data_IF_845603175890
#
_entry.id   IF_845603175890
#
_cell.length_a   1.000
_cell.length_b   1.000
_cell.length_c   1.000
_cell.angle_alpha   90.00
_cell.angle_beta   90.00
_cell.angle_gamma   90.00
#
_symmetry.space_group_name_H-M   'P 1'
#
loop_
_entity.id
_entity.type
_entity.pdbx_description
1 polymer ?
#
# COMPACT_ATOMS: atom_id res chain seq x y z
N UNK A 1 11.79 4.06 -21.28
CA UNK A 1 12.73 2.94 -22.14
C UNK A 1 11.53 2.26 -22.90
N UNK A 2 11.59 1.41 -24.08
CA UNK A 2 10.48 0.97 -24.92
C UNK A 2 10.80 -0.56 -24.69
N UNK A 3 10.55 -1.70 -24.13
CA UNK A 3 10.89 -2.77 -24.22
C UNK A 3 9.12 -3.54 -24.27
N UNK A 4 9.60 -4.72 -25.02
CA UNK A 4 8.42 -5.82 -25.51
C UNK A 4 8.74 -6.90 -24.55
N UNK A 5 7.25 -7.56 -23.75
CA UNK A 5 7.60 -8.29 -22.79
C UNK A 5 5.94 -9.03 -22.77
N UNK A 6 6.45 -10.32 -23.06
CA UNK A 6 4.73 -10.69 -22.76
C UNK A 6 4.36 -11.18 -21.38
N UNK A 7 3.03 -10.75 -21.28
CA UNK A 7 2.48 -10.59 -20.09
C UNK A 7 0.44 -10.60 -20.63
N UNK A 8 0.36 -11.93 -19.54
CA UNK A 8 -1.37 -12.29 -19.50
C UNK A 8 -2.26 -10.96 -19.76
N UNK A 9 -2.90 -11.12 -20.50
CA UNK A 9 -3.81 -10.33 -21.06
C UNK A 9 -4.86 -9.86 -19.63
N UNK A 10 -5.76 -11.48 -19.43
CA UNK A 10 -6.44 -11.10 -18.46
C UNK A 10 -5.70 -10.45 -17.15
N UNK A 11 -4.81 -10.09 -16.84
CA UNK A 11 -4.13 -9.36 -15.66
C UNK A 11 -4.13 -8.13 -16.12
N UNK A 12 -3.58 -7.58 -17.56
CA UNK A 12 -4.01 -6.35 -18.00
C UNK A 12 -5.37 -6.16 -18.24
N UNK A 13 -5.98 -7.02 -18.50
CA UNK A 13 -7.60 -6.42 -18.44
C UNK A 13 -8.27 -5.92 -16.91
N UNK A 14 -8.30 -6.86 -15.93
CA UNK A 14 -8.19 -6.59 -14.17
C UNK A 14 -7.45 -5.40 -13.81
N UNK A 15 -6.38 -5.17 -14.47
CA UNK A 15 -5.87 -3.92 -13.80
C UNK A 15 -6.61 -2.73 -14.13
N UNK A 16 -6.68 -2.56 -15.55
CA UNK A 16 -7.72 -1.19 -16.13
C UNK A 16 -9.27 -0.99 -15.49
N UNK A 17 -9.72 -2.35 -15.41
CA UNK A 17 -11.00 -2.59 -14.53
C UNK A 17 -10.76 -1.97 -12.96
N UNK A 18 -9.81 -2.28 -12.20
CA UNK A 18 -9.44 -1.92 -10.96
C UNK A 18 -9.33 -0.74 -10.64
N UNK A 19 -8.45 -0.13 -11.95
CA UNK A 19 -7.44 0.79 -11.60
C UNK A 19 -8.42 2.16 -12.53
N UNK A 20 -9.22 1.96 -13.21
CA UNK A 20 -9.79 3.04 -14.28
C UNK A 20 -8.65 3.96 -15.56
N UNK A 21 -7.53 2.87 -15.21
CA UNK A 21 -6.70 3.74 -16.33
C UNK A 21 -7.21 3.03 -17.73
N UNK A 22 -6.42 3.78 -18.09
CA UNK A 22 -6.59 4.07 -19.81
C UNK A 22 -6.08 3.24 -20.96
N UNK A 23 -4.81 2.77 -20.37
CA UNK A 23 -3.40 2.12 -21.51
C UNK A 23 -2.77 1.25 -20.41
N UNK A 24 -2.45 -0.17 -21.36
CA UNK A 24 -1.63 -1.13 -20.82
C UNK A 24 -0.72 -0.54 -20.14
N UNK A 25 0.39 0.64 -20.84
CA UNK A 25 1.50 1.08 -19.86
C UNK A 25 1.62 1.69 -18.86
N UNK A 26 0.20 2.15 -18.85
CA UNK A 26 -0.61 2.89 -17.36
C UNK A 26 -0.31 2.37 -16.11
N UNK A 27 -1.19 0.91 -16.64
CA UNK A 27 -0.95 -0.18 -15.98
C UNK A 27 0.18 -0.75 -15.16
N UNK A 28 0.80 -0.90 -16.07
CA UNK A 28 2.37 -1.82 -15.69
C UNK A 28 3.14 -0.85 -14.92
N UNK A 29 2.97 0.80 -15.50
CA UNK A 29 4.14 1.47 -14.49
C UNK A 29 3.12 1.74 -13.01
N UNK A 30 1.90 2.12 -12.91
CA UNK A 30 1.22 1.62 -11.43
C UNK A 30 1.54 0.43 -10.64
N UNK A 31 1.73 -0.56 -11.19
CA UNK A 31 1.90 -1.79 -10.48
C UNK A 31 3.20 -2.27 -9.66
N UNK A 32 4.15 -1.28 -10.99
CA UNK A 32 5.63 -1.07 -10.58
C UNK A 32 5.65 -0.38 -9.32
N UNK A 33 5.26 0.83 -9.59
CA UNK A 33 5.09 1.93 -8.38
C UNK A 33 4.58 1.54 -7.44
N UNK A 34 2.97 0.69 -7.62
CA UNK A 34 2.64 0.22 -6.13
C UNK A 34 3.48 -0.84 -5.33
N UNK A 35 3.82 -1.69 -6.52
CA UNK A 35 5.11 -2.59 -5.55
C UNK A 35 6.27 -2.27 -4.95
N UNK A 36 6.66 -1.41 -5.11
CA UNK A 36 8.23 -0.52 -4.87
C UNK A 36 7.42 0.03 -3.54
N UNK A 37 6.15 1.14 -3.47
CA UNK A 37 5.62 1.72 -2.26
C UNK A 37 5.69 0.78 -1.30
N UNK A 38 4.58 -0.46 -1.47
CA UNK A 38 4.51 -1.40 -0.38
C UNK A 38 5.91 -2.00 0.08
N UNK A 39 7.02 -2.07 -0.79
CA UNK A 39 7.97 -2.64 -0.09
C UNK A 39 8.98 -1.73 0.95
N UNK A 40 8.57 -0.17 0.15
CA UNK A 40 9.25 0.74 1.24
C UNK A 40 8.18 0.86 2.64
N UNK A 41 6.76 0.64 2.38
CA UNK A 41 5.82 0.86 3.59
C UNK A 41 6.60 -0.67 4.62
N UNK A 42 7.05 -1.22 4.28
CA UNK A 42 7.35 -2.34 4.95
C UNK A 42 8.93 -2.34 5.72
N UNK A 43 9.70 -0.84 4.76
CA UNK A 43 10.93 -0.64 5.79
C UNK A 43 10.91 -0.49 7.12
N UNK A 44 9.24 0.14 7.15
CA UNK A 44 9.27 1.02 9.17
C UNK A 44 8.98 -0.21 9.78
N UNK A 45 9.04 -1.68 9.36
CA UNK A 45 9.12 -2.98 10.40
C UNK A 45 10.51 -2.69 11.17
N UNK A 46 12.24 -2.36 10.04
CA UNK A 46 13.12 -2.26 10.70
C UNK A 46 13.56 -1.75 11.70
N UNK A 47 12.31 -0.55 12.03
CA UNK A 47 12.35 0.32 13.36
C UNK A 47 11.87 -0.71 14.63
N UNK A 48 11.04 -2.05 14.42
CA UNK A 48 10.90 -2.50 15.34
C UNK A 48 11.12 -3.06 16.55
N UNK A 49 10.95 -2.39 17.71
CA UNK A 49 11.74 -2.43 19.07
C UNK A 49 13.19 -1.87 18.96
N UNK A 50 13.16 -0.97 18.27
CA UNK A 50 14.50 0.17 18.13
C UNK A 50 14.55 1.83 18.70
N UNK A 51 13.11 2.05 18.38
CA UNK A 51 12.56 3.04 18.69
C UNK A 51 11.86 2.92 20.33
N UNK A 52 12.25 3.73 21.13
CA UNK A 52 11.54 3.95 22.22
C UNK A 52 10.54 4.85 22.08
N UNK A 53 9.12 4.22 22.18
CA UNK A 53 8.14 4.93 22.51
C UNK A 53 8.01 5.20 24.06
N UNK A 54 7.27 6.34 23.81
CA UNK A 54 6.93 6.72 25.34
C UNK A 54 5.79 7.57 25.08
N UNK A 55 4.33 7.25 26.12
CA UNK A 55 3.14 7.16 25.96
C UNK A 55 2.36 5.82 27.24
N UNK A 56 1.45 6.32 27.54
CA UNK A 56 0.40 5.40 28.23
C UNK A 56 -0.82 4.90 27.31
N UNK A 57 -0.66 3.96 26.99
CA UNK A 57 -1.75 3.24 25.92
C UNK A 57 -3.40 3.70 26.16
N UNK A 58 -3.50 2.83 28.14
CA UNK A 58 -4.38 2.77 28.63
C UNK A 58 -5.02 4.13 28.36
N UNK A 59 -4.13 5.43 28.80
CA UNK A 59 -5.23 6.85 28.47
C UNK A 59 -5.77 7.04 27.48
N UNK A 60 -4.64 6.95 26.15
CA UNK A 60 -5.13 7.15 24.76
C UNK A 60 -6.34 6.33 24.00
N UNK A 61 -6.47 5.16 25.10
CA UNK A 61 -7.92 4.64 24.44
C UNK A 61 -9.10 4.79 25.21
N UNK A 62 -9.25 5.63 26.43
CA UNK A 62 -10.21 6.29 27.42
C UNK A 62 -11.10 6.25 26.09
N UNK A 63 -10.78 7.60 25.07
CA UNK A 63 -12.38 7.85 24.14
C UNK A 63 -12.76 6.89 23.66
N UNK A 64 -12.59 5.35 23.26
CA UNK A 64 -12.88 5.03 22.43
C UNK A 64 -14.03 4.01 22.92
N UNK A 65 -14.69 4.23 24.52
CA UNK A 65 -15.70 3.64 24.93
C UNK A 65 -16.38 4.73 25.91
N UNK A 66 -16.86 5.91 25.69
CA UNK A 66 -17.46 6.27 26.52
C UNK A 66 -18.45 6.87 25.55
N UNK A 67 -18.99 6.49 24.50
CA UNK A 67 -20.19 6.80 24.04
C UNK A 67 -21.53 6.17 24.41
N UNK A 68 -21.54 5.72 25.59
CA UNK A 68 -22.96 4.96 25.83
C UNK A 68 -23.37 5.19 27.29
N UNK A 69 -24.03 6.68 27.13
CA UNK A 69 -25.41 7.03 27.99
C UNK A 69 -26.81 7.41 27.50
#
# INVERSE_FOLDING_TARGET
MRTNIVIEEELIKKGLEYTGLKTKKEVVNFALRELIRRKERKEILRFKGKLRWDGDLEEMRRSRFNDTD
#
